data_IF_403420256481
#
_entry.id   IF_403420256481
#
_cell.length_a   1.000
_cell.length_b   1.000
_cell.length_c   1.000
_cell.angle_alpha   90.00
_cell.angle_beta   90.00
_cell.angle_gamma   90.00
#
_symmetry.space_group_name_H-M   'P 1'
#
loop_
_entity.id
_entity.type
_entity.pdbx_description
1 polymer ?
#
# COMPACT_ATOMS: atom_id res chain seq x y z
N UNK A 1 22.35 -8.38 -84.81
CA UNK A 1 21.00 -8.02 -84.70
C UNK A 1 21.01 -8.72 -83.47
N UNK A 2 20.80 -8.48 -81.64
CA UNK A 2 20.36 -9.50 -80.82
C UNK A 2 19.02 -9.22 -80.86
N UNK A 3 18.27 -10.36 -80.17
CA UNK A 3 17.42 -9.69 -79.13
C UNK A 3 17.22 -10.92 -77.84
N UNK A 4 17.71 -11.18 -77.08
CA UNK A 4 17.94 -12.13 -75.65
C UNK A 4 15.84 -11.73 -75.24
N UNK A 5 15.61 -13.07 -74.62
CA UNK A 5 14.13 -13.03 -73.98
C UNK A 5 14.23 -13.49 -72.79
N UNK A 6 14.42 -12.61 -72.08
CA UNK A 6 15.21 -12.79 -70.33
C UNK A 6 13.77 -13.41 -69.43
N UNK A 7 14.37 -14.23 -69.10
CA UNK A 7 13.75 -15.26 -67.45
C UNK A 7 13.71 -13.91 -66.55
N UNK A 8 12.52 -13.51 -65.89
CA UNK A 8 12.26 -12.70 -64.89
C UNK A 8 11.80 -13.61 -63.94
N UNK A 9 12.71 -14.07 -62.78
CA UNK A 9 12.52 -14.15 -61.66
C UNK A 9 11.74 -13.26 -60.21
N UNK A 10 11.02 -12.96 -60.35
CA UNK A 10 10.14 -12.24 -59.35
C UNK A 10 9.85 -12.90 -57.63
N UNK A 11 10.77 -12.80 -56.85
CA UNK A 11 11.49 -13.24 -55.91
C UNK A 11 10.60 -12.56 -54.35
N UNK A 12 9.78 -12.52 -54.18
CA UNK A 12 8.48 -12.26 -53.29
C UNK A 12 8.68 -12.40 -52.14
N UNK A 13 9.92 -11.40 -51.14
CA UNK A 13 10.45 -11.09 -49.60
C UNK A 13 9.49 -10.86 -48.76
N UNK A 14 8.49 -11.73 -48.45
CA UNK A 14 7.25 -10.44 -47.57
C UNK A 14 8.33 -10.37 -46.33
N UNK A 15 8.52 -9.19 -46.15
CA UNK A 15 9.14 -8.75 -44.68
C UNK A 15 8.16 -8.60 -43.87
N UNK A 16 7.81 -9.48 -42.79
CA UNK A 16 7.34 -9.37 -41.90
C UNK A 16 7.89 -8.36 -40.80
N UNK A 17 7.21 -7.00 -40.67
CA UNK A 17 7.29 -6.18 -39.72
C UNK A 17 6.89 -6.58 -38.72
N UNK A 18 7.87 -7.21 -37.42
CA UNK A 18 7.58 -7.50 -36.21
C UNK A 18 7.57 -5.61 -35.19
N UNK A 19 6.64 -5.22 -35.11
CA UNK A 19 6.29 -4.40 -34.53
C UNK A 19 5.98 -4.78 -32.89
N UNK A 20 7.20 -5.11 -32.02
CA UNK A 20 7.20 -4.96 -30.29
C UNK A 20 6.89 -3.44 -30.47
N UNK A 21 5.75 -3.20 -30.34
CA UNK A 21 5.16 -2.16 -29.11
C UNK A 21 5.91 -2.90 -27.39
N UNK A 22 6.62 -1.99 -27.96
CA UNK A 22 7.42 -1.60 -26.11
C UNK A 22 6.18 -0.45 -25.30
N UNK A 23 5.36 -1.75 -24.55
CA UNK A 23 4.54 -0.95 -23.75
C UNK A 23 5.67 -0.44 -22.81
N UNK A 24 6.16 0.80 -23.04
CA UNK A 24 6.54 1.65 -21.75
C UNK A 24 5.47 1.86 -20.65
N UNK A 25 6.00 0.51 -19.18
CA UNK A 25 5.94 0.89 -18.04
C UNK A 25 5.83 2.28 -17.72
N UNK A 26 4.71 3.46 -17.68
CA UNK A 26 4.61 4.54 -17.74
C UNK A 26 4.51 4.45 -15.94
N UNK A 27 5.89 4.95 -15.49
CA UNK A 27 5.84 5.41 -14.12
C UNK A 27 4.32 5.82 -13.39
N UNK A 28 3.57 5.51 -12.49
CA UNK A 28 2.56 5.69 -11.40
C UNK A 28 3.21 7.43 -11.44
N UNK A 29 2.18 8.17 -11.83
CA UNK A 29 2.22 9.51 -11.45
C UNK A 29 2.22 10.50 -10.25
N UNK A 30 2.34 11.38 -9.87
CA UNK A 30 2.72 12.00 -8.45
C UNK A 30 1.48 12.86 -8.57
N UNK A 31 0.42 12.12 -7.35
CA UNK A 31 -0.82 12.33 -6.68
C UNK A 31 -0.58 13.12 -5.44
N UNK A 32 -1.62 13.77 -5.51
CA UNK A 32 -1.98 14.64 -4.01
C UNK A 32 -2.15 13.61 -2.36
N UNK A 33 -1.40 14.36 -1.69
CA UNK A 33 -0.91 13.66 -0.31
C UNK A 33 -1.45 13.85 0.98
N UNK A 34 -2.54 14.83 0.84
CA UNK A 34 -3.27 15.49 1.85
C UNK A 34 -4.01 14.51 3.14
N UNK A 35 -4.13 13.07 2.70
CA UNK A 35 -4.79 11.90 3.38
C UNK A 35 -3.35 11.77 4.43
N UNK A 36 -2.52 11.26 3.93
CA UNK A 36 -1.56 11.25 4.82
C UNK A 36 -1.03 12.15 5.81
N UNK A 37 -1.22 13.69 5.64
CA UNK A 37 -1.38 14.27 6.85
C UNK A 37 -2.50 14.86 7.42
N UNK A 38 -3.57 14.39 7.47
CA UNK A 38 -4.61 13.68 8.32
C UNK A 38 -4.01 12.79 9.54
N UNK A 39 -3.63 11.49 8.55
CA UNK A 39 -3.39 10.79 9.86
C UNK A 39 -1.86 10.68 10.26
N UNK A 40 -1.07 11.14 9.87
CA UNK A 40 -0.08 12.10 10.99
C UNK A 40 -0.81 12.97 12.25
N UNK A 41 -1.58 13.68 11.62
CA UNK A 41 -1.91 14.58 12.69
C UNK A 41 -2.54 14.32 13.84
N UNK A 42 -3.66 12.28 13.43
CA UNK A 42 -4.00 11.89 14.04
C UNK A 42 -2.95 11.10 15.21
N UNK A 43 -2.27 10.43 14.56
CA UNK A 43 -0.63 9.42 15.14
C UNK A 43 -0.27 10.89 16.12
N UNK A 44 0.13 12.08 15.51
CA UNK A 44 0.62 12.68 17.09
C UNK A 44 -0.28 13.58 18.17
N UNK A 45 -1.53 13.64 17.53
CA UNK A 45 -3.16 13.75 18.61
C UNK A 45 -3.16 12.32 19.73
N UNK A 46 -2.81 11.05 19.17
CA UNK A 46 -3.00 10.03 19.84
C UNK A 46 -1.66 9.43 20.78
N UNK A 47 -1.01 9.42 20.17
CA UNK A 47 0.61 9.19 20.73
C UNK A 47 0.81 9.87 22.11
N UNK A 48 1.23 8.82 23.08
CA UNK A 48 1.35 9.21 24.27
C UNK A 48 -0.06 8.97 25.05
N UNK A 49 -1.45 9.13 24.93
CA UNK A 49 -2.55 8.85 25.52
C UNK A 49 -2.65 8.13 26.10
N UNK A 50 -2.96 8.34 27.50
CA UNK A 50 -2.85 7.18 28.54
C UNK A 50 -4.60 6.31 28.17
N UNK A 51 -4.45 5.03 27.66
CA UNK A 51 -5.13 3.91 27.54
C UNK A 51 -6.41 4.07 28.54
N UNK A 52 -6.08 4.42 29.45
CA UNK A 52 -7.62 4.59 30.20
C UNK A 52 -8.66 5.83 29.57
N UNK A 53 -8.58 6.51 28.67
CA UNK A 53 -9.56 7.14 28.26
C UNK A 53 -9.74 6.86 27.11
N UNK A 54 -8.72 5.60 27.20
CA UNK A 54 -10.30 4.92 25.34
C UNK A 54 -9.71 5.87 24.12
N UNK A 55 -8.92 6.39 24.06
CA UNK A 55 -9.41 7.42 22.56
C UNK A 55 -8.40 6.64 21.29
N UNK A 56 -7.62 5.94 21.42
CA UNK A 56 -7.18 4.63 20.62
C UNK A 56 -7.37 3.54 20.55
N UNK A 57 -8.49 3.28 19.70
CA UNK A 57 -8.37 1.52 19.69
C UNK A 57 -8.76 0.68 18.42
N UNK A 58 -8.13 -0.66 18.81
CA UNK A 58 -8.32 -1.12 17.02
C UNK A 58 -9.85 -1.23 17.04
N UNK A 59 -10.52 -1.03 16.07
CA UNK A 59 -12.03 -2.17 15.57
C UNK A 59 -12.06 -3.47 15.07
N UNK A 60 -12.85 -4.09 15.89
CA UNK A 60 -13.04 -5.26 15.63
C UNK A 60 -14.28 -5.84 14.18
N UNK A 61 -14.04 -6.74 13.47
CA UNK A 61 -14.36 -7.03 12.71
C UNK A 61 -15.89 -6.14 12.13
N UNK A 62 -16.96 -6.17 12.82
CA UNK A 62 -18.43 -5.67 12.78
C UNK A 62 -18.35 -4.70 13.49
N UNK A 63 -17.19 -4.50 14.18
CA UNK A 63 -17.50 -2.58 14.52
C UNK A 63 -18.10 -1.60 13.49
N UNK A 64 -17.92 -0.59 13.68
CA UNK A 64 -18.36 0.42 12.42
C UNK A 64 -16.87 1.27 13.08
N UNK A 65 -16.18 1.79 11.99
CA UNK A 65 -15.01 2.89 12.31
C UNK A 65 -15.52 4.05 12.60
N UNK A 66 -14.90 4.54 13.34
CA UNK A 66 -15.13 6.14 13.74
C UNK A 66 -13.58 7.41 13.96
N UNK A 67 -13.62 8.39 13.30
CA UNK A 67 -12.61 9.23 13.64
C UNK A 67 -13.27 10.39 14.11
N UNK A 68 -12.78 11.08 15.54
CA UNK A 68 -13.04 12.21 15.91
C UNK A 68 -11.80 12.99 15.43
N UNK A 69 -11.78 13.39 14.43
CA UNK A 69 -10.54 14.55 13.85
C UNK A 69 -10.37 15.86 15.10
N UNK A 70 -8.77 16.36 15.17
CA UNK A 70 -8.67 17.77 15.81
C UNK A 70 -9.06 18.81 15.22
N UNK A 71 -10.76 19.45 15.97
CA UNK A 71 -11.40 20.64 14.88
C UNK A 71 -11.42 21.18 16.15
N UNK A 72 -11.35 22.14 16.03
CA UNK A 72 -11.64 23.64 17.30
C UNK A 72 -11.19 22.77 18.80
N UNK A 73 -12.61 22.63 19.45
CA UNK A 73 -12.58 21.97 20.81
C UNK A 73 -12.72 20.43 21.02
N UNK A 74 -12.94 19.90 19.31
CA UNK A 74 -13.21 18.70 19.63
C UNK A 74 -11.95 17.74 20.13
N UNK A 75 -12.13 16.91 21.32
CA UNK A 75 -10.88 15.82 21.66
C UNK A 75 -10.46 14.91 20.73
N UNK A 76 -9.51 14.55 20.29
CA UNK A 76 -9.17 13.55 18.75
C UNK A 76 -9.21 11.84 19.66
N UNK A 77 -9.95 11.39 18.74
CA UNK A 77 -10.03 9.74 18.93
C UNK A 77 -10.22 8.73 17.79
N UNK A 78 -9.96 8.01 17.92
CA UNK A 78 -10.07 7.06 17.31
C UNK A 78 -10.39 5.13 17.41
N UNK A 79 -11.33 4.82 16.44
CA UNK A 79 -11.70 3.48 16.60
C UNK A 79 -11.91 2.75 15.09
N UNK A 80 -10.51 2.42 15.12
CA UNK A 80 -10.54 2.09 13.55
C UNK A 80 -9.39 0.39 13.40
N UNK A 81 -9.35 0.46 12.10
CA UNK A 81 -8.82 -0.73 11.18
C UNK A 81 -7.97 -0.15 10.15
N UNK A 82 -7.25 -0.86 10.06
CA UNK A 82 -6.11 0.05 8.24
C UNK A 82 -6.70 0.31 7.16
N UNK A 83 -7.70 -0.09 6.94
CA UNK A 83 -8.34 -0.44 5.67
C UNK A 83 -9.54 0.93 5.88
N UNK A 84 -9.88 0.96 6.73
CA UNK A 84 -11.28 2.23 7.07
C UNK A 84 -10.63 3.01 7.75
N UNK A 85 -9.18 3.53 8.41
CA UNK A 85 -8.11 4.28 8.72
C UNK A 85 -8.08 5.47 7.92
N UNK A 86 -7.72 4.54 6.50
CA UNK A 86 -7.40 5.08 5.27
C UNK A 86 -8.91 5.82 4.48
N UNK A 87 -9.83 5.08 4.63
CA UNK A 87 -10.68 5.38 3.57
C UNK A 87 -11.56 6.42 4.47
N UNK A 88 -11.40 6.82 6.28
CA UNK A 88 -11.69 8.11 6.46
C UNK A 88 -10.80 8.86 6.05
N UNK A 89 -9.70 8.86 6.07
CA UNK A 89 -8.68 9.97 6.17
C UNK A 89 -8.56 10.56 4.75
N UNK A 90 -9.31 9.60 3.47
CA UNK A 90 -8.97 10.11 2.27
C UNK A 90 -10.39 10.82 1.99
N UNK A 91 -11.43 10.85 3.12
CA UNK A 91 -12.73 11.23 3.14
C UNK A 91 -12.79 12.89 3.62
N UNK A 92 -11.97 13.09 4.71
CA UNK A 92 -11.17 14.07 5.29
C UNK A 92 -10.59 15.10 4.93
N UNK A 93 -8.90 14.45 4.24
CA UNK A 93 -8.49 15.06 3.00
C UNK A 93 -8.96 15.67 1.87
N UNK A 94 -10.32 15.49 1.27
CA UNK A 94 -10.90 14.87 -0.24
C UNK A 94 -12.20 15.58 0.32
N UNK A 95 -13.21 16.53 0.31
CA UNK A 95 -14.19 16.77 0.08
C UNK A 95 -15.11 16.17 -0.95
N UNK A 96 -14.80 15.50 -1.81
CA UNK A 96 -15.15 15.25 -3.02
C UNK A 96 -15.72 13.75 -3.00
N UNK A 97 -14.81 13.36 -2.07
CA UNK A 97 -14.78 11.36 -2.06
C UNK A 97 -15.78 11.64 -1.09
N UNK A 98 -16.88 11.18 -1.33
CA UNK A 98 -17.79 11.17 -0.35
C UNK A 98 -18.15 10.22 -0.38
N UNK A 99 -19.09 9.05 0.68
CA UNK A 99 -19.22 7.85 0.83
C UNK A 99 -20.36 7.50 -0.57
N UNK A 100 -20.99 8.03 -1.04
CA UNK A 100 -21.59 7.86 -2.23
C UNK A 100 -20.56 7.67 -3.32
N UNK A 101 -19.36 8.25 -3.72
CA UNK A 101 -18.68 8.60 -4.54
C UNK A 101 -17.98 6.92 -4.22
N UNK A 102 -17.22 6.98 -2.81
CA UNK A 102 -16.71 5.65 -2.43
C UNK A 102 -17.39 3.99 -3.05
N UNK A 103 -18.56 4.39 -2.63
CA UNK A 103 -19.48 3.53 -2.96
C UNK A 103 -19.73 3.32 -4.35
N UNK A 104 -19.41 4.14 -5.19
CA UNK A 104 -19.55 4.15 -6.91
C UNK A 104 -18.42 3.27 -7.80
N UNK A 105 -17.21 4.36 -6.89
CA UNK A 105 -15.99 3.30 -7.36
C UNK A 105 -15.87 1.95 -6.77
N UNK A 106 -16.12 1.57 -5.36
CA UNK A 106 -15.82 0.65 -4.98
C UNK A 106 -16.81 -0.58 -4.46
N UNK A 107 -17.74 0.09 -4.52
CA UNK A 107 -19.34 -0.85 -3.95
C UNK A 107 -19.10 -1.13 -2.37
N UNK A 108 -18.51 0.00 -1.74
CA UNK A 108 -18.96 0.31 -0.75
C UNK A 108 -18.03 1.66 -0.08
N UNK A 109 -18.42 2.03 1.07
CA UNK A 109 -17.82 3.42 1.69
C UNK A 109 -16.66 2.72 3.01
N UNK A 110 -16.47 1.72 2.53
CA UNK A 110 -14.89 1.22 3.85
C UNK A 110 -14.72 0.19 3.34
N UNK A 111 -14.04 -0.51 1.69
CA UNK A 111 -13.21 -1.35 1.68
C UNK A 111 -12.46 -2.55 2.91
N UNK A 112 -12.43 -3.16 2.82
CA UNK A 112 -11.61 -4.26 3.19
C UNK A 112 -10.15 -4.32 2.62
N UNK A 113 -9.09 -4.18 3.94
CA UNK A 113 -7.78 -4.69 3.39
C UNK A 113 -7.48 -5.70 1.82
N UNK A 114 -7.90 -6.79 1.82
CA UNK A 114 -8.15 -7.46 0.87
C UNK A 114 -9.05 -7.09 -0.35
N UNK A 115 -10.06 -5.98 -0.25
CA UNK A 115 -10.57 -5.56 -0.87
C UNK A 115 -10.08 -4.19 -1.60
N UNK A 116 -9.07 -3.64 -0.66
CA UNK A 116 -8.62 -2.21 -1.36
C UNK A 116 -7.16 -3.18 -2.53
N UNK A 117 -6.34 -4.21 -1.80
CA UNK A 117 -5.72 -5.16 -2.36
C UNK A 117 -5.68 -5.80 -3.82
N UNK A 118 -7.57 -6.20 -4.45
CA UNK A 118 -8.29 -6.11 -5.65
C UNK A 118 -8.14 -4.87 -5.87
N UNK A 119 -8.53 -3.72 -5.46
CA UNK A 119 -8.96 -2.39 -6.18
C UNK A 119 -7.73 -1.95 -6.83
N UNK A 120 -6.34 -1.98 -6.32
CA UNK A 120 -4.95 -1.82 -6.74
C UNK A 120 -4.97 -2.55 -7.99
N UNK A 121 -5.04 -3.76 -7.73
CA UNK A 121 -4.54 -5.00 -8.86
C UNK A 121 -4.88 -4.44 -10.18
N UNK A 122 -6.55 -4.31 -9.67
CA UNK A 122 -7.61 -3.73 -10.97
C UNK A 122 -7.17 -2.75 -11.31
N UNK A 123 -6.47 -1.58 -10.57
CA UNK A 123 -5.98 -0.12 -10.79
C UNK A 123 -7.23 1.06 -11.10
N UNK A 124 -8.25 0.31 -9.95
CA UNK A 124 -9.76 1.44 -9.78
C UNK A 124 -9.60 2.44 -9.05
N UNK A 125 -9.08 3.53 -9.33
CA UNK A 125 -8.80 4.30 -8.91
C UNK A 125 -7.65 4.67 -7.83
N UNK A 126 -7.09 3.59 -8.57
CA UNK A 126 -5.45 3.61 -7.89
C UNK A 126 -4.33 3.04 -9.37
N UNK A 127 -2.93 3.99 -9.40
CA UNK A 127 -2.08 3.92 -9.99
C UNK A 127 -1.39 2.24 -9.30
N UNK A 128 -1.05 1.22 -10.27
CA UNK A 128 -0.33 0.46 -9.04
C UNK A 128 1.18 1.29 -9.30
N UNK A 129 2.11 0.49 -8.06
CA UNK A 129 3.53 1.15 -7.84
C UNK A 129 4.31 -0.31 -8.02
N UNK A 130 4.58 -0.62 -9.61
CA UNK A 130 5.45 -1.83 -9.52
C UNK A 130 6.72 -2.01 -8.80
N UNK A 131 7.19 -1.01 -8.86
CA UNK A 131 8.62 -0.84 -8.29
C UNK A 131 9.14 -0.37 -7.21
N UNK A 132 9.91 -1.04 -6.01
CA UNK A 132 10.35 -0.27 -4.84
C UNK A 132 10.83 1.48 -4.84
N UNK A 133 11.17 1.56 -5.95
CA UNK A 133 12.04 2.88 -6.35
C UNK A 133 11.14 4.00 -6.89
N UNK A 134 9.83 3.76 -7.14
CA UNK A 134 8.73 4.67 -7.18
C UNK A 134 7.48 4.93 -6.12
N UNK A 135 7.86 4.10 -5.12
CA UNK A 135 7.27 4.37 -3.87
C UNK A 135 7.47 5.75 -3.15
N UNK A 136 6.27 6.58 -2.91
CA UNK A 136 6.44 7.81 -2.62
C UNK A 136 5.44 8.03 -1.14
N UNK A 137 5.95 8.72 -0.40
CA UNK A 137 4.59 8.82 0.74
C UNK A 137 3.46 9.28 0.15
N UNK A 138 2.10 8.70 0.94
CA UNK A 138 0.97 8.59 0.46
C UNK A 138 0.34 7.77 -0.40
N UNK A 139 1.37 6.77 -0.61
CA UNK A 139 1.26 5.56 -1.05
C UNK A 139 0.75 4.20 -0.80
N UNK A 140 -0.63 3.28 -0.66
CA UNK A 140 -1.11 2.54 0.02
C UNK A 140 -0.51 0.99 -0.10
N UNK A 141 -0.31 0.78 1.13
CA UNK A 141 0.53 -0.80 1.18
C UNK A 141 -0.95 -1.51 1.50
N UNK A 142 -1.82 -2.66 0.64
CA UNK A 142 -2.56 -3.78 0.83
C UNK A 142 -2.18 -5.17 0.92
N UNK A 143 -2.14 -5.68 1.99
CA UNK A 143 -1.82 -7.35 1.76
C UNK A 143 -3.37 -8.21 2.05
N UNK A 144 -2.88 -9.69 1.59
CA UNK A 144 -4.19 -10.09 1.71
C UNK A 144 -3.22 -11.16 2.50
N UNK A 145 -3.93 -11.48 3.70
CA UNK A 145 -3.33 -12.88 4.62
C UNK A 145 -3.94 -14.23 3.83
N UNK A 146 -3.18 -15.09 2.83
CA UNK A 146 -3.56 -16.41 2.42
C UNK A 146 -3.31 -17.48 3.14
N UNK A 147 -4.22 -17.57 4.74
CA UNK A 147 -4.04 -19.31 5.42
C UNK A 147 -4.73 -19.89 4.29
N UNK A 148 -4.58 -21.70 4.97
CA UNK A 148 -4.93 -22.58 4.19
C UNK A 148 -6.61 -22.84 4.03
N UNK A 149 -7.36 -21.52 4.72
CA UNK A 149 -9.15 -22.01 4.61
C UNK A 149 -9.71 -20.82 4.29
N UNK A 150 -9.11 -19.90 3.44
CA UNK A 150 -9.15 -18.70 2.06
C UNK A 150 -10.11 -17.57 3.28
N UNK A 151 -9.81 -17.39 4.30
CA UNK A 151 -9.67 -16.13 5.00
C UNK A 151 -9.48 -14.69 4.43
N UNK A 152 -10.48 -14.27 4.19
CA UNK A 152 -9.98 -13.04 3.51
C UNK A 152 -10.02 -11.71 4.25
N UNK A 153 -9.00 -12.15 5.03
CA UNK A 153 -8.31 -10.70 5.30
C UNK A 153 -7.16 -9.88 5.39
N UNK A 154 -6.48 -8.89 6.12
CA UNK A 154 -5.58 -8.27 5.55
C UNK A 154 -4.95 -6.67 6.10
N UNK A 155 -3.99 -6.23 6.26
CA UNK A 155 -3.42 -5.05 6.25
C UNK A 155 -3.36 -3.76 5.36
N UNK A 156 -4.23 -3.07 5.64
CA UNK A 156 -3.72 -1.59 4.95
C UNK A 156 -2.77 -0.50 5.73
N UNK A 157 -1.77 -0.20 4.76
CA UNK A 157 -0.84 1.10 5.37
C UNK A 157 -0.96 2.09 4.58
N UNK A 158 -0.41 2.91 5.08
CA UNK A 158 0.27 4.01 4.32
C UNK A 158 1.48 4.23 4.63
N UNK A 159 2.31 4.55 3.46
CA UNK A 159 3.80 4.84 3.17
C UNK A 159 3.84 6.52 3.75
N UNK A 160 4.51 6.52 5.01
CA UNK A 160 4.86 8.10 5.51
C UNK A 160 6.63 8.33 4.84
N UNK A 161 7.22 7.21 4.85
CA UNK A 161 8.33 7.54 4.52
C UNK A 161 9.20 5.81 3.98
N UNK A 162 10.45 6.08 2.81
CA UNK A 162 10.84 5.24 2.43
C UNK A 162 12.27 5.38 1.76
N UNK A 163 13.20 3.80 2.71
CA UNK A 163 14.48 4.92 2.52
C UNK A 163 15.12 3.15 1.81
N UNK A 164 16.45 3.19 1.09
CA UNK A 164 17.21 2.09 0.84
C UNK A 164 17.37 2.20 2.45
N UNK A 165 17.84 0.75 3.17
CA UNK A 165 18.46 0.09 4.30
C UNK A 165 19.23 -0.66 4.09
N UNK A 166 19.45 -1.76 3.20
CA UNK A 166 20.77 -2.44 3.02
C UNK A 166 20.70 -3.62 1.96
N UNK A 167 22.01 -4.21 1.11
CA UNK A 167 21.68 -5.38 0.28
C UNK A 167 21.99 -6.53 1.44
N UNK A 168 20.89 -7.49 0.81
CA UNK A 168 21.21 -9.12 1.84
C UNK A 168 21.76 -9.99 1.32
N UNK A 169 22.00 -10.79 1.87
CA UNK A 169 23.12 -11.93 0.94
C UNK A 169 22.28 -12.60 -0.13
N UNK A 170 22.98 -12.58 -1.34
CA UNK A 170 22.11 -13.12 -2.64
C UNK A 170 21.98 -11.79 -3.36
N UNK A 171 22.00 -10.31 -2.54
CA UNK A 171 21.89 -9.43 -4.02
C UNK A 171 20.33 -8.45 -3.47
N UNK A 172 19.52 -8.82 -3.12
CA UNK A 172 18.18 -8.56 -2.31
C UNK A 172 18.30 -7.14 -2.28
N UNK A 173 17.62 -6.27 -2.36
CA UNK A 173 17.85 -5.21 -1.61
C UNK A 173 16.68 -5.15 -1.14
N UNK A 174 16.98 -4.43 0.48
CA UNK A 174 15.77 -4.24 1.67
C UNK A 174 15.76 -2.95 1.81
N UNK A 175 14.61 -2.35 2.04
CA UNK A 175 13.72 -1.14 2.05
C UNK A 175 13.51 -1.17 3.51
N UNK A 176 13.52 -0.18 4.47
CA UNK A 176 12.81 0.41 5.35
C UNK A 176 11.81 1.20 5.39
N UNK A 177 10.31 0.94 5.61
CA UNK A 177 9.43 1.81 5.40
C UNK A 177 8.61 2.35 6.52
N UNK A 178 8.92 3.95 6.84
CA UNK A 178 7.73 4.00 8.25
C UNK A 178 6.38 3.88 7.23
N UNK A 179 5.23 3.34 8.25
CA UNK A 179 4.32 3.19 7.70
C UNK A 179 3.04 3.48 8.68
N UNK A 180 1.78 4.78 8.13
CA UNK A 180 0.84 5.08 9.02
C UNK A 180 -0.48 4.10 9.04
N UNK A 181 -0.44 3.28 9.70
CA UNK A 181 -2.15 2.57 10.38
C UNK A 181 -2.91 2.49 11.69
N UNK A 182 -3.66 1.44 11.51
CA UNK A 182 -4.36 1.26 12.76
C UNK A 182 -4.45 -0.42 12.56
N UNK A 183 -3.22 -0.66 13.89
CA UNK A 183 -3.74 -2.39 13.95
C UNK A 183 -3.69 -3.02 15.54
N UNK A 184 -4.07 -3.97 15.48
CA UNK A 184 -4.34 -4.87 16.53
C UNK A 184 -2.96 -4.54 17.77
N UNK A 185 -1.88 -4.63 17.15
CA UNK A 185 -0.27 -4.68 17.38
C UNK A 185 0.32 -4.63 16.83
N UNK A 186 1.61 -3.50 17.64
CA UNK A 186 2.17 -2.39 17.25
C UNK A 186 3.46 -3.49 16.44
N UNK A 187 4.07 -2.91 15.13
CA UNK A 187 4.53 -3.44 13.84
C UNK A 187 6.39 -3.70 15.12
N UNK A 188 6.59 -3.32 15.93
CA UNK A 188 8.09 -3.28 16.48
C UNK A 188 8.14 -2.03 17.63
N UNK A 189 9.20 -2.73 18.13
CA UNK A 189 9.86 -1.36 19.45
C UNK A 189 9.31 0.09 18.61
N UNK A 190 10.03 0.49 17.26
CA UNK A 190 9.63 1.91 16.86
C UNK A 190 8.63 2.35 16.26
N UNK A 191 7.85 1.55 16.78
CA UNK A 191 6.31 2.30 16.52
C UNK A 191 5.66 2.77 17.61
N UNK A 192 4.90 4.05 17.54
CA UNK A 192 4.38 4.93 18.20
C UNK A 192 3.74 4.33 19.47
N UNK A 193 3.05 3.00 19.43
CA UNK A 193 2.01 2.24 20.08
C UNK A 193 2.58 1.48 21.12
N UNK A 194 4.19 1.56 20.63
CA UNK A 194 4.97 0.29 21.90
C UNK A 194 4.96 0.63 23.19
N UNK A 195 4.78 -0.13 23.83
CA UNK A 195 4.68 -0.02 25.26
C UNK A 195 5.12 -1.37 26.05
N UNK A 196 5.65 -1.69 26.58
CA UNK A 196 6.58 -2.50 27.01
C UNK A 196 5.69 -3.22 28.09
N UNK A 197 4.73 -2.83 28.48
CA UNK A 197 3.77 -3.36 29.66
C UNK A 197 2.29 -3.23 29.55
N UNK A 198 2.22 -2.45 28.20
CA UNK A 198 0.33 -2.55 27.76
C UNK A 198 0.77 -1.77 26.28
N UNK A 199 0.57 -2.85 25.61
CA UNK A 199 0.82 -2.69 24.35
C UNK A 199 -0.47 -2.03 23.47
N UNK A 200 -0.24 -1.05 22.73
CA UNK A 200 -1.50 -0.39 22.37
C UNK A 200 -1.84 -0.41 21.23
N UNK A 201 -3.41 -0.64 21.05
CA UNK A 201 -3.79 -0.91 19.92
C UNK A 201 -4.44 0.38 19.19
N UNK A 202 -4.82 0.15 17.46
CA UNK A 202 -5.40 1.17 17.59
C UNK A 202 -4.32 2.03 16.21
N UNK A 203 -4.95 3.40 16.26
CA UNK A 203 -3.54 4.03 15.08
C UNK A 203 -2.75 4.55 15.75
N UNK A 204 -1.21 4.49 14.78
CA UNK A 204 -0.17 4.40 15.37
C UNK A 204 1.10 4.66 13.75
N UNK A 205 1.89 4.91 14.43
CA UNK A 205 2.98 5.17 13.07
C UNK A 205 4.38 3.62 13.21
N UNK A 206 4.68 3.19 12.42
CA UNK A 206 6.10 2.03 13.01
C UNK A 206 6.65 1.75 11.42
N UNK A 207 7.49 0.37 11.56
CA UNK A 207 8.20 0.48 10.82
C UNK A 207 8.23 -0.77 10.20
N UNK A 208 8.34 -0.91 8.92
CA UNK A 208 8.39 -2.50 8.35
C UNK A 208 9.66 -2.60 7.06
N UNK A 209 9.58 -4.08 6.48
CA UNK A 209 10.47 -3.88 5.61
C UNK A 209 10.07 -4.02 4.40
N UNK A 210 10.54 -3.64 3.01
CA UNK A 210 10.38 -4.33 1.75
C UNK A 210 11.50 -5.05 1.43
N UNK A 211 11.43 -6.09 1.07
CA UNK A 211 12.69 -6.51 0.29
C UNK A 211 12.75 -6.46 -1.82
N UNK A 212 13.14 -6.14 -2.22
CA UNK A 212 13.03 -6.29 -3.63
C UNK A 212 14.22 -6.92 -4.37
N UNK A 213 13.58 -7.15 -5.32
CA UNK A 213 14.28 -8.35 -6.55
C UNK A 213 15.19 -7.50 -7.25
N UNK A 214 16.60 -7.77 -7.19
CA UNK A 214 18.01 -6.43 -7.76
C UNK A 214 17.82 -6.14 -8.95
N UNK A 215 17.31 -7.65 -9.46
CA UNK A 215 17.37 -7.44 -11.53
C UNK A 215 15.72 -6.60 -11.64
N UNK A 216 14.67 -6.73 -11.35
CA UNK A 216 13.56 -6.36 -11.40
C UNK A 216 13.19 -5.08 -11.07
N UNK A 217 13.45 -4.82 -9.36
CA UNK A 217 13.06 -3.59 -8.43
C UNK A 217 11.93 -3.87 -7.85
N UNK A 218 11.47 -4.99 -8.35
CA UNK A 218 9.94 -5.04 -7.91
C UNK A 218 9.80 -5.58 -6.69
N UNK A 219 8.91 -5.52 -5.58
CA UNK A 219 8.72 -6.14 -4.29
C UNK A 219 8.68 -7.52 -4.29
N UNK A 220 9.37 -8.56 -3.54
CA UNK A 220 9.17 -9.46 -3.53
C UNK A 220 9.51 -10.55 -2.18
N UNK A 221 9.40 -9.56 -0.79
CA UNK A 221 8.63 -10.09 -0.04
C UNK A 221 8.57 -8.78 1.09
N UNK A 222 8.41 -9.18 2.64
CA UNK A 222 8.23 -7.92 3.30
C UNK A 222 8.13 -8.83 5.23
N UNK A 223 8.72 -7.42 6.28
CA UNK A 223 8.20 -8.20 7.37
C UNK A 223 7.92 -7.35 8.17
N UNK A 224 7.31 -7.38 9.21
CA UNK A 224 6.70 -6.26 10.26
C UNK A 224 7.64 -5.43 10.74
N UNK A 225 8.68 -5.70 11.00
CA UNK A 225 9.97 -4.95 11.84
C UNK A 225 11.06 -5.70 11.88
N UNK A 226 12.30 -4.78 12.33
CA UNK A 226 13.54 -5.10 12.56
C UNK A 226 13.77 -5.66 13.30
N UNK A 227 12.96 -6.27 14.37
CA UNK A 227 13.71 -7.12 15.61
C UNK A 227 13.75 -8.68 14.94
N UNK A 228 13.95 -9.03 14.04
CA UNK A 228 14.72 -10.62 13.45
C UNK A 228 13.38 -11.34 13.44
N UNK A 229 13.54 -12.96 13.31
CA UNK A 229 12.45 -13.32 12.86
C UNK A 229 11.83 -13.68 14.19
N UNK A 230 12.72 -13.76 15.45
CA UNK A 230 11.88 -14.24 16.81
C UNK A 230 10.56 -13.03 16.58
N UNK A 231 10.34 -12.24 16.37
CA UNK A 231 9.66 -11.20 16.52
C UNK A 231 8.81 -10.80 15.44
N UNK A 232 9.30 -10.71 14.23
CA UNK A 232 8.74 -10.47 13.06
C UNK A 232 9.40 -11.35 12.31
N UNK A 233 8.23 -12.08 11.14
CA UNK A 233 8.18 -13.39 10.22
C UNK A 233 8.45 -12.47 9.21
N UNK A 234 8.88 -13.02 8.40
CA UNK A 234 9.17 -12.77 6.72
C UNK A 234 8.58 -13.26 6.32
N UNK A 235 7.65 -12.99 4.99
CA UNK A 235 6.95 -13.32 4.08
C UNK A 235 7.11 -13.18 2.91
N UNK A 236 7.02 -13.92 1.74
CA UNK A 236 7.60 -13.61 0.78
C UNK A 236 5.91 -13.21 -0.06
N UNK A 237 6.00 -12.36 -1.56
CA UNK A 237 4.38 -12.07 -1.63
C UNK A 237 3.74 -13.21 -2.38
N UNK A 238 4.47 -14.38 -2.24
CA UNK A 238 3.52 -15.62 -2.82
C UNK A 238 3.05 -15.99 -1.34
N UNK A 239 3.48 -15.92 0.05
CA UNK A 239 3.12 -16.62 0.80
C UNK A 239 2.11 -15.80 1.33
N UNK A 240 1.86 -14.44 1.34
CA UNK A 240 1.21 -13.01 2.15
C UNK A 240 1.51 -11.93 0.58
N UNK A 241 0.95 -12.29 -0.35
CA UNK A 241 0.75 -10.96 -0.79
C UNK A 241 0.57 -9.83 -0.35
N UNK A 242 1.02 -8.52 -1.28
CA UNK A 242 1.05 -6.57 -1.13
C UNK A 242 1.46 -7.01 -2.27
N UNK A 243 0.68 -5.49 -2.77
CA UNK A 243 0.87 -4.39 -3.36
C UNK A 243 0.11 -3.41 -2.95
N UNK A 244 1.57 -2.17 -3.78
CA UNK A 244 1.43 -0.91 -3.87
C UNK A 244 0.56 -0.35 -4.38
N UNK A 245 -0.22 0.42 -4.20
CA UNK A 245 -1.32 1.53 -5.02
C UNK A 245 -1.16 2.46 -4.38
N UNK A 246 -1.07 3.73 -5.48
CA UNK A 246 -1.05 5.14 -5.71
C UNK A 246 -2.48 5.53 -5.60
N UNK A 247 -3.31 6.25 -4.73
CA UNK A 247 -4.62 6.51 -5.42
C UNK A 247 -4.88 8.19 -5.85
N UNK A 248 -5.18 7.84 -7.02
CA UNK A 248 -6.00 8.84 -8.30
C UNK A 248 -7.47 9.37 -8.22
N UNK A 249 -8.14 10.02 -7.52
CA UNK A 249 -9.22 10.73 -7.73
C UNK A 249 -10.32 10.71 -9.02
N UNK A 250 -9.43 10.66 -10.12
CA UNK A 250 -9.53 10.97 -11.49
C UNK A 250 -8.92 9.79 -12.57
N UNK A 251 -8.54 8.87 -12.23
CA UNK A 251 -8.14 7.78 -12.50
C UNK A 251 -9.52 6.96 -13.09
#
# INVERSE_FOLDING_TARGET
MAKLNGLALSSLVAGALITLAASSAQAAPVTDTAHLDYMNDLVASLTGVDPAENRNNWASASQACAITWANGSATPSALTKGACFFTLALSAAYPSVTGSQLYTWWGGQSPSSPRYYDLIEAENHFWQVDLVEEILPGDVLSTKYLNRSGVNTGNTMVVADISFYTTLAGGTERYIVTVVDSTNSPHGQQDTRYDLDYPISGVGSGLIFLDADPVTGGVSGHSWSNQGQTYSSYYTITDRPLVVGRFDRNK
#
